data_IF_742118798112
#
_entry.id   IF_742118798112
#
_cell.length_a   1.000
_cell.length_b   1.000
_cell.length_c   1.000
_cell.angle_alpha   90.00
_cell.angle_beta   90.00
_cell.angle_gamma   90.00
#
_symmetry.space_group_name_H-M   'P 1'
#
loop_
_entity.id
_entity.type
_entity.pdbx_description
1 polymer ?
#
# COMPACT_ATOMS: atom_id res chain seq x y z
N UNK A 1 3.49 6.11 -25.04
CA UNK A 1 4.42 5.35 -23.82
C UNK A 1 4.60 5.92 -22.95
N UNK A 2 4.82 7.70 -22.64
CA UNK A 2 5.20 8.03 -21.06
C UNK A 2 3.54 8.47 -20.89
N UNK A 3 2.35 8.16 -21.06
CA UNK A 3 1.26 8.52 -20.44
C UNK A 3 0.93 7.22 -20.21
N UNK A 4 1.73 5.59 -20.55
CA UNK A 4 1.49 4.47 -19.75
C UNK A 4 2.22 4.58 -18.84
N UNK A 5 3.40 5.28 -18.52
CA UNK A 5 4.19 4.97 -17.32
C UNK A 5 3.90 6.05 -16.16
N UNK A 6 2.60 7.03 -16.73
CA UNK A 6 2.65 7.74 -15.60
C UNK A 6 1.13 6.93 -15.20
N UNK A 7 0.16 6.06 -15.94
CA UNK A 7 -0.77 5.25 -15.34
C UNK A 7 -0.20 4.37 -14.57
N UNK A 8 0.77 3.73 -15.26
CA UNK A 8 1.53 2.77 -14.55
C UNK A 8 2.18 3.22 -12.86
N UNK A 9 2.38 4.41 -12.66
CA UNK A 9 2.85 5.06 -11.34
C UNK A 9 1.39 5.01 -10.43
N UNK A 10 0.49 5.66 -11.16
CA UNK A 10 -0.84 6.19 -10.45
C UNK A 10 -0.99 4.37 -9.73
N UNK A 11 -1.40 3.58 -10.36
CA UNK A 11 -1.79 2.15 -10.18
C UNK A 11 -0.73 1.78 -9.20
N UNK A 12 0.41 1.61 -9.43
CA UNK A 12 1.26 1.26 -8.43
C UNK A 12 1.53 2.26 -6.79
N UNK A 13 0.70 3.49 -6.80
CA UNK A 13 0.98 4.20 -5.60
C UNK A 13 -0.52 4.08 -5.34
N UNK A 14 -1.37 3.35 -6.01
CA UNK A 14 -2.66 3.38 -5.32
C UNK A 14 -2.69 1.71 -4.93
N UNK A 15 -2.31 0.92 -5.53
CA UNK A 15 -2.08 -0.42 -4.94
C UNK A 15 -1.14 -0.28 -3.56
N UNK A 16 -0.29 -0.19 -3.78
CA UNK A 16 0.57 0.05 -2.59
C UNK A 16 0.06 0.75 -1.38
N UNK A 17 -1.28 1.50 -1.83
CA UNK A 17 -2.04 2.47 -0.67
C UNK A 17 -2.97 1.76 -0.30
N UNK A 18 -3.47 1.09 -0.84
CA UNK A 18 -4.85 0.15 -0.10
C UNK A 18 -4.52 -0.71 0.41
N UNK A 19 -2.92 -1.25 -0.08
CA UNK A 19 -2.79 -2.68 0.61
C UNK A 19 -2.50 -1.95 1.93
N UNK A 20 -1.45 -1.28 2.36
CA UNK A 20 -1.23 -0.28 3.39
C UNK A 20 -2.24 -0.40 4.59
N UNK A 21 -3.30 0.46 3.92
CA UNK A 21 -4.91 1.02 4.67
C UNK A 21 -5.17 -0.03 4.88
N UNK A 22 -5.23 -0.95 4.43
CA UNK A 22 -5.84 -2.38 5.41
C UNK A 22 -5.03 -3.29 6.11
N UNK A 23 -4.05 -2.97 6.10
CA UNK A 23 -3.26 -3.46 6.98
C UNK A 23 -3.64 -2.56 8.71
N UNK A 24 -3.38 -1.44 7.83
CA UNK A 24 -3.05 -0.39 9.39
C UNK A 24 -4.60 -0.50 9.69
N UNK A 25 -6.03 -0.47 9.01
CA UNK A 25 -7.53 -0.33 9.75
C UNK A 25 -8.24 -0.97 8.10
N UNK A 26 -9.49 0.44 7.96
CA UNK A 26 -9.85 -0.60 6.91
C UNK A 26 -10.15 0.84 6.17
N UNK A 27 -10.62 0.52 4.87
CA UNK A 27 -10.97 1.33 3.63
C UNK A 27 -11.45 2.48 3.97
N UNK A 28 -12.37 1.60 4.38
CA UNK A 28 -13.29 2.76 4.70
C UNK A 28 -12.75 4.62 5.49
N UNK A 29 -12.20 4.08 6.56
CA UNK A 29 -11.63 5.01 6.96
C UNK A 29 -10.90 5.58 6.58
N UNK A 30 -9.87 5.30 5.47
CA UNK A 30 -8.28 5.78 4.68
C UNK A 30 -9.91 6.56 3.36
N UNK A 31 -10.53 6.46 3.39
CA UNK A 31 -11.46 7.02 2.50
C UNK A 31 -11.78 8.54 3.02
N UNK A 32 -12.41 8.07 4.49
CA UNK A 32 -12.69 9.10 4.91
C UNK A 32 -11.57 10.26 5.53
N UNK A 33 -10.64 9.81 5.78
CA UNK A 33 -9.31 10.33 6.28
C UNK A 33 -9.10 11.58 4.74
N UNK A 34 -9.46 10.89 3.69
CA UNK A 34 -8.84 11.50 2.31
C UNK A 34 -9.61 12.14 1.68
N UNK A 35 -10.86 11.96 2.52
CA UNK A 35 -12.26 12.69 1.76
C UNK A 35 -12.72 12.52 0.34
N UNK A 36 -12.29 11.20 0.06
CA UNK A 36 -12.71 10.62 -1.21
C UNK A 36 -14.00 9.94 -1.16
N UNK A 37 -14.94 9.61 -2.23
CA UNK A 37 -15.81 9.10 -2.27
C UNK A 37 -15.22 7.54 -1.69
N UNK A 38 -16.49 6.76 -1.47
CA UNK A 38 -16.52 5.20 -1.73
C UNK A 38 -15.95 4.48 -2.79
N UNK A 39 -15.17 3.71 -2.96
CA UNK A 39 -14.76 3.10 -4.11
C UNK A 39 -13.58 3.88 -4.83
N UNK A 40 -13.26 5.01 -4.21
CA UNK A 40 -12.64 6.23 -5.00
C UNK A 40 -11.00 5.51 -5.62
N UNK A 41 -10.27 4.59 -4.66
CA UNK A 41 -9.27 4.20 -4.46
C UNK A 41 -9.45 2.82 -5.34
N UNK A 42 -10.38 1.82 -5.15
CA UNK A 42 -10.78 0.60 -6.01
C UNK A 42 -10.88 1.02 -7.14
N UNK A 43 -11.30 2.14 -8.27
CA UNK A 43 -11.77 2.55 -9.28
C UNK A 43 -10.55 2.99 -10.10
N UNK A 44 -9.34 3.15 -9.24
CA UNK A 44 -8.05 3.25 -9.89
C UNK A 44 -7.35 2.68 -10.13
N UNK A 45 -7.93 1.09 -9.51
CA UNK A 45 -6.96 0.18 -9.56
C UNK A 45 -7.54 -1.12 -10.47
N UNK A 46 -8.70 -0.70 -10.88
CA UNK A 46 -9.27 -1.59 -11.80
C UNK A 46 -9.15 -1.24 -12.96
N UNK A 47 -8.91 -2.21 -13.84
CA UNK A 47 -8.64 -2.45 -15.32
C UNK A 47 -9.41 -1.77 -16.19
N UNK A 48 -8.65 -0.74 -16.59
CA UNK A 48 -9.37 -0.19 -17.69
C UNK A 48 -10.41 0.79 -18.00
N UNK A 49 -10.88 0.67 -16.71
CA UNK A 49 -11.85 1.83 -16.27
C UNK A 49 -11.46 3.14 -16.23
N UNK A 50 -11.46 3.22 -15.30
CA UNK A 50 -10.53 4.70 -14.92
C UNK A 50 -9.35 5.11 -14.78
N UNK A 51 -8.52 4.62 -15.35
CA UNK A 51 -7.42 4.45 -15.51
C UNK A 51 -6.50 6.16 -16.28
N UNK A 52 -7.51 6.61 -16.59
CA UNK A 52 -7.39 8.29 -17.16
C UNK A 52 -7.76 8.66 -15.90
N UNK A 53 -7.98 8.88 -14.87
CA UNK A 53 -8.14 9.54 -13.82
C UNK A 53 -7.16 9.75 -12.97
N UNK A 54 -6.34 11.01 -12.96
CA UNK A 54 -5.39 11.60 -12.11
C UNK A 54 -6.27 11.57 -10.79
N UNK A 55 -5.07 11.76 -10.00
CA UNK A 55 -5.07 11.91 -8.34
C UNK A 55 -4.73 13.41 -8.17
N UNK A 56 -5.14 14.29 -7.58
CA UNK A 56 -4.98 15.59 -6.88
C UNK A 56 -3.48 15.56 -6.00
N UNK A 57 -3.01 16.08 -6.21
CA UNK A 57 -1.76 16.48 -5.69
C UNK A 57 -2.52 16.36 -3.88
N UNK A 58 -3.06 17.01 -3.51
CA UNK A 58 -3.56 17.35 -2.23
C UNK A 58 -3.95 15.66 -1.68
N UNK A 59 -4.72 15.12 -2.78
CA UNK A 59 -5.01 13.89 -1.99
C UNK A 59 -3.86 12.56 -1.97
N UNK A 60 -3.23 12.90 -2.91
CA UNK A 60 -1.30 12.01 -2.57
C UNK A 60 -1.18 12.68 -1.19
N UNK A 61 -1.25 13.70 -0.82
CA UNK A 61 -0.72 14.06 0.36
C UNK A 61 -1.02 13.71 1.71
N UNK A 62 -2.36 13.40 1.52
CA UNK A 62 -3.78 12.98 2.27
C UNK A 62 -2.84 11.88 2.90
N UNK A 63 -2.59 10.55 1.47
CA UNK A 63 -2.25 9.55 1.76
C UNK A 63 -1.01 8.99 2.50
N UNK A 64 -0.10 9.82 2.00
CA UNK A 64 1.13 9.66 2.46
C UNK A 64 0.95 10.18 3.55
N UNK A 65 0.41 11.09 4.38
CA UNK A 65 0.19 11.23 5.71
C UNK A 65 -0.63 10.39 6.59
N UNK A 66 -1.68 9.98 5.90
CA UNK A 66 -2.37 8.72 6.59
C UNK A 66 -1.73 7.30 6.93
N UNK A 67 -0.59 7.17 6.21
CA UNK A 67 -0.09 5.99 6.08
C UNK A 67 1.16 6.12 6.63
N UNK A 68 1.86 7.69 6.83
CA UNK A 68 2.82 7.82 7.87
C UNK A 68 4.26 7.41 6.75
N UNK A 69 3.62 7.28 4.97
CA UNK A 69 4.75 6.90 4.66
C UNK A 69 5.27 7.75 2.92
N UNK A 70 6.59 7.84 2.81
CA UNK A 70 7.22 8.80 2.10
C UNK A 70 6.68 8.44 0.37
N UNK A 71 6.17 9.54 -0.12
CA UNK A 71 6.06 9.61 -1.44
C UNK A 71 6.49 8.19 -1.86
N UNK A 72 7.92 8.00 -2.42
CA UNK A 72 9.14 7.42 -3.01
C UNK A 72 8.69 5.81 -2.23
N UNK A 73 8.61 5.36 -1.37
CA UNK A 73 7.81 4.20 -1.05
C UNK A 73 6.10 3.35 -1.44
N UNK A 74 5.71 4.19 -1.63
CA UNK A 74 4.02 4.38 -2.29
C UNK A 74 4.33 3.96 -3.93
N UNK A 75 5.45 4.66 -4.09
CA UNK A 75 6.10 4.23 -5.56
C UNK A 75 6.57 3.17 -6.20
N UNK A 76 7.13 2.54 -5.03
CA UNK A 76 8.00 1.23 -5.52
C UNK A 76 7.33 0.12 -5.86
N UNK A 77 7.06 -0.68 -7.09
CA UNK A 77 6.02 -1.69 -7.72
C UNK A 77 6.67 -2.65 -6.76
N UNK A 78 7.72 -2.79 -5.87
CA UNK A 78 8.17 -3.78 -5.16
C UNK A 78 7.81 -3.54 -3.62
N UNK A 79 6.64 -3.00 -3.09
CA UNK A 79 6.41 -2.58 -2.04
C UNK A 79 6.11 -3.66 -1.18
N UNK A 80 5.07 -4.55 -2.15
CA UNK A 80 4.20 -5.38 -1.20
C UNK A 80 5.25 -6.41 -0.81
N UNK A 81 5.96 -6.95 -1.89
CA UNK A 81 6.98 -8.34 -1.86
C UNK A 81 8.21 -7.79 -1.06
N UNK A 82 8.28 -6.30 -0.87
CA UNK A 82 9.59 -6.39 0.48
C UNK A 82 8.85 -6.73 1.89
N UNK A 83 7.48 -6.15 1.72
CA UNK A 83 6.80 -6.15 3.63
C UNK A 83 6.58 -7.54 3.48
N UNK A 84 5.99 -8.05 2.79
CA UNK A 84 5.66 -9.45 3.12
C UNK A 84 6.96 -10.49 3.39
N UNK A 85 8.14 -10.18 2.59
CA UNK A 85 9.08 -10.75 2.80
C UNK A 85 9.56 -10.49 4.18
N UNK A 86 9.59 -9.31 5.14
CA UNK A 86 9.63 -9.04 5.78
C UNK A 86 9.11 -9.51 7.00
N UNK A 87 8.14 -9.92 7.12
CA UNK A 87 7.23 -10.41 7.96
C UNK A 87 7.47 -11.89 7.94
N UNK A 88 7.73 -12.72 6.64
CA UNK A 88 8.08 -13.82 6.94
C UNK A 88 9.33 -13.55 7.83
N UNK A 89 10.51 -13.29 7.33
CA UNK A 89 11.42 -13.08 7.99
C UNK A 89 11.10 -13.18 9.60
N UNK A 90 10.31 -12.16 10.52
CA UNK A 90 10.03 -11.61 11.54
C UNK A 90 9.30 -13.28 12.46
N UNK A 91 8.74 -13.84 11.15
CA UNK A 91 7.85 -15.09 12.01
C UNK A 91 8.82 -15.87 11.71
N UNK A 92 9.92 -15.84 11.01
CA UNK A 92 10.37 -17.39 11.17
C UNK A 92 11.38 -16.78 12.01
N UNK A 93 12.14 -15.87 12.20
CA UNK A 93 12.72 -15.72 13.26
C UNK A 93 11.63 -15.86 14.99
N UNK A 94 10.79 -15.55 14.87
CA UNK A 94 10.29 -15.85 15.92
C UNK A 94 9.62 -17.71 16.27
N UNK A 95 8.95 -18.06 15.44
CA UNK A 95 9.73 -19.64 15.45
C UNK A 95 10.52 -20.27 15.62
N UNK A 96 12.21 -19.93 15.25
CA UNK A 96 13.15 -20.13 15.95
C UNK A 96 13.97 -19.87 17.04
N UNK A 97 12.99 -18.97 17.80
CA UNK A 97 13.30 -17.97 19.17
C UNK A 97 12.64 -19.47 19.59
N UNK A 98 11.30 -19.09 19.30
CA UNK A 98 10.19 -20.43 20.49
C UNK A 98 10.73 -21.97 19.85
N UNK A 99 11.48 -22.56 19.34
CA UNK A 99 12.11 -23.48 19.13
C UNK A 99 13.19 -23.71 20.58
N UNK A 100 13.72 -22.43 20.39
CA UNK A 100 15.72 -22.66 21.14
C UNK A 100 15.39 -22.55 22.29
N UNK A 101 14.04 -22.03 22.82
CA UNK A 101 13.25 -21.20 24.03
C UNK A 101 12.62 -22.57 24.39
N UNK A 102 11.99 -23.70 23.96
CA UNK A 102 11.57 -24.98 24.41
C UNK A 102 12.63 -25.90 24.45
N UNK A 103 13.94 -25.81 23.67
CA UNK A 103 14.36 -26.87 23.46
C UNK A 103 16.10 -26.11 24.29
N UNK A 104 16.42 -25.39 24.56
CA UNK A 104 17.34 -24.45 25.26
C UNK A 104 17.66 -24.76 26.57
N UNK A 105 16.73 -25.31 27.34
CA UNK A 105 16.71 -25.24 28.64
C UNK A 105 18.07 -26.04 29.16
#
# INVERSE_FOLDING_TARGET
MRQDAKTDEIETFVNNAVYLAKMKGSLKEFEDYCGVSVGYFSRRTSDGITKQRAMSFQTVLLVCEYLERPLEELLNPKLRYDLEAKRMQQKLEEIESARLSLTGE
#
